data_IF_584567247399
#
_entry.id   IF_584567247399
#
_cell.length_a   1.000
_cell.length_b   1.000
_cell.length_c   1.000
_cell.angle_alpha   90.00
_cell.angle_beta   90.00
_cell.angle_gamma   90.00
#
_symmetry.space_group_name_H-M   'P 1'
#
loop_
_entity.id
_entity.type
_entity.pdbx_description
1 polymer ?
#
# COMPACT_ATOMS: atom_id res chain seq x y z
N UNK A 1 -17.04 -0.88 24.73
CA UNK A 1 -16.96 -2.66 25.37
C UNK A 1 -15.81 -3.06 24.58
N UNK A 2 -15.19 -3.84 25.26
CA UNK A 2 -13.64 -4.49 24.89
C UNK A 2 -14.13 -6.34 24.48
N UNK A 3 -13.72 -7.06 23.31
CA UNK A 3 -14.45 -8.30 24.06
C UNK A 3 -13.43 -9.42 24.29
N UNK A 4 -14.16 -10.20 24.76
CA UNK A 4 -13.03 -11.14 26.14
C UNK A 4 -11.84 -11.96 24.60
N UNK A 5 -11.07 -11.79 25.92
CA UNK A 5 -9.41 -12.15 24.87
C UNK A 5 -9.32 -13.22 24.79
N UNK A 6 -10.01 -14.37 25.47
CA UNK A 6 -10.41 -16.03 25.26
C UNK A 6 -11.70 -16.34 24.18
N UNK A 7 -12.47 -15.48 24.21
CA UNK A 7 -13.53 -15.83 23.22
C UNK A 7 -13.34 -15.09 21.93
N UNK A 8 -12.13 -13.79 21.80
CA UNK A 8 -11.63 -13.29 20.82
C UNK A 8 -10.46 -14.57 20.27
N UNK A 9 -9.74 -15.14 21.12
CA UNK A 9 -8.67 -15.89 20.02
C UNK A 9 -9.29 -17.11 19.90
N UNK A 10 -10.37 -17.48 20.39
CA UNK A 10 -11.38 -18.64 19.76
C UNK A 10 -12.14 -18.57 18.17
N UNK A 11 -11.88 -17.53 17.62
CA UNK A 11 -12.67 -17.28 16.78
C UNK A 11 -11.68 -17.39 15.35
N UNK A 12 -12.52 -18.20 14.97
CA UNK A 12 -12.22 -18.58 13.26
C UNK A 12 -11.53 -17.89 12.62
N UNK A 13 -10.53 -17.92 11.66
CA UNK A 13 -9.77 -16.81 10.80
C UNK A 13 -10.60 -16.66 9.52
N UNK A 14 -11.72 -16.63 9.45
CA UNK A 14 -11.89 -16.30 8.13
C UNK A 14 -13.59 -15.12 8.05
N UNK A 15 -13.01 -15.11 6.70
CA UNK A 15 -13.88 -14.04 5.96
C UNK A 15 -15.52 -13.81 6.13
N UNK A 16 -16.27 -13.32 7.26
CA UNK A 16 -17.73 -13.24 6.69
C UNK A 16 -18.09 -14.11 5.66
N UNK A 17 -17.76 -13.72 4.64
CA UNK A 17 -18.51 -13.63 3.20
C UNK A 17 -18.25 -15.80 2.98
N UNK A 18 -17.02 -16.25 3.39
CA UNK A 18 -16.89 -17.22 3.20
C UNK A 18 -17.80 -18.33 4.94
N UNK A 19 -17.58 -17.34 5.85
CA UNK A 19 -17.78 -17.92 7.35
C UNK A 19 -20.23 -17.86 7.34
N UNK A 20 -20.30 -16.66 6.50
CA UNK A 20 -22.26 -16.61 6.91
C UNK A 20 -22.90 -16.55 5.46
N UNK A 21 -21.81 -15.72 4.55
CA UNK A 21 -22.82 -15.05 3.46
C UNK A 21 -23.39 -16.15 2.50
N UNK A 22 -21.79 -16.77 2.26
CA UNK A 22 -21.96 -17.93 0.86
C UNK A 22 -23.02 -19.18 1.74
N UNK A 23 -23.19 -19.05 2.57
CA UNK A 23 -23.97 -20.49 3.77
C UNK A 23 -25.34 -19.87 3.53
N UNK A 24 -26.12 -18.94 3.77
CA UNK A 24 -26.97 -18.39 4.18
C UNK A 24 -27.98 -18.59 3.09
N UNK A 25 -29.23 -18.91 3.34
CA UNK A 25 -30.29 -18.55 2.26
C UNK A 25 -31.25 -17.43 2.82
N UNK A 26 -30.70 -16.69 3.66
CA UNK A 26 -31.95 -15.61 4.28
C UNK A 26 -31.30 -14.23 4.07
N UNK A 27 -30.13 -14.07 2.96
CA UNK A 27 -29.44 -13.18 2.81
C UNK A 27 -30.41 -12.31 1.06
N UNK A 28 -31.05 -11.15 1.29
CA UNK A 28 -31.85 -10.10 0.69
C UNK A 28 -30.45 -9.29 -0.13
N UNK A 29 -30.82 -8.53 -1.14
CA UNK A 29 -29.90 -7.88 -1.57
C UNK A 29 -30.99 -6.87 -2.55
N UNK A 30 -30.27 -5.17 -1.81
CA UNK A 30 -30.77 -4.23 -2.27
C UNK A 30 -30.25 -3.83 -3.19
N UNK A 31 -30.76 -3.35 -4.21
CA UNK A 31 -29.86 -2.61 -5.48
C UNK A 31 -29.99 -1.33 -5.53
N UNK A 32 -28.47 -0.41 -5.55
CA UNK A 32 -28.33 0.45 -5.19
C UNK A 32 -27.21 1.47 -6.27
N UNK A 33 -27.34 2.21 -6.75
CA UNK A 33 -26.25 3.47 -7.44
C UNK A 33 -26.21 4.21 -6.58
N UNK A 34 -25.45 4.65 -5.60
CA UNK A 34 -24.81 5.12 -4.87
C UNK A 34 -23.49 5.63 -5.07
N UNK A 35 -23.01 5.77 -6.57
CA UNK A 35 -21.46 5.74 -7.28
C UNK A 35 -20.21 5.22 -6.35
N UNK A 36 -21.01 4.36 -5.20
CA UNK A 36 -19.63 3.57 -4.23
C UNK A 36 -18.63 2.90 -4.76
N UNK A 37 -17.35 3.05 -4.08
CA UNK A 37 -16.53 2.03 -4.82
C UNK A 37 -16.09 1.19 -3.51
N UNK A 38 -15.21 0.22 -3.66
CA UNK A 38 -14.62 -0.02 -2.47
C UNK A 38 -13.10 0.25 -2.67
N UNK A 39 -12.52 0.54 -3.30
CA UNK A 39 -11.06 1.14 -3.30
C UNK A 39 -10.38 0.07 -2.96
N UNK A 40 -10.24 -0.61 -3.94
CA UNK A 40 -9.58 -1.86 -3.57
C UNK A 40 -8.17 -2.18 -4.11
N UNK A 41 -7.95 -1.45 -4.72
CA UNK A 41 -6.76 -1.39 -5.83
C UNK A 41 -6.40 0.25 -6.61
N UNK A 42 -5.11 0.57 -6.96
CA UNK A 42 -4.62 1.28 -7.79
C UNK A 42 -5.58 1.67 -8.59
N UNK A 43 -6.04 0.97 -9.13
CA UNK A 43 -7.05 1.04 -10.69
C UNK A 43 -8.68 1.66 -10.01
N UNK A 44 -8.60 0.55 -8.99
CA UNK A 44 -9.99 2.00 -8.33
C UNK A 44 -9.63 3.71 -7.93
N UNK A 45 -8.30 4.04 -7.81
CA UNK A 45 -8.37 5.07 -7.21
C UNK A 45 -7.93 5.79 -8.34
N UNK A 46 -7.23 5.12 -9.46
CA UNK A 46 -7.43 5.59 -11.01
C UNK A 46 -8.87 5.79 -11.16
N UNK A 47 -9.97 4.99 -11.34
CA UNK A 47 -11.31 5.37 -11.60
C UNK A 47 -12.14 6.63 -11.27
N UNK A 48 -11.85 6.99 -9.82
CA UNK A 48 -12.58 8.07 -9.56
C UNK A 48 -12.07 8.86 -8.62
N UNK A 49 -10.07 9.45 -9.68
CA UNK A 49 -9.76 10.32 -9.39
C UNK A 49 -9.99 11.16 -10.48
N UNK A 50 -9.65 12.52 -10.26
CA UNK A 50 -9.58 13.14 -11.56
C UNK A 50 -8.41 13.47 -12.47
N UNK A 51 -8.78 13.23 -13.73
CA UNK A 51 -7.99 12.91 -15.03
C UNK A 51 -7.77 14.17 -15.56
N UNK A 52 -6.05 14.66 -16.07
CA UNK A 52 -5.79 15.22 -16.88
C UNK A 52 -6.10 14.69 -18.19
N UNK A 53 -5.73 15.79 -19.57
CA UNK A 53 -6.61 15.59 -20.66
C UNK A 53 -6.27 14.22 -21.47
N UNK A 54 -5.45 13.84 -21.03
CA UNK A 54 -5.35 12.19 -21.43
C UNK A 54 -5.50 11.04 -20.32
N UNK A 55 -5.96 11.28 -19.89
CA UNK A 55 -6.45 10.86 -18.72
C UNK A 55 -5.66 9.83 -17.75
N UNK A 56 -4.71 10.81 -17.36
CA UNK A 56 -3.91 10.68 -16.32
C UNK A 56 -4.11 10.58 -15.16
N UNK A 57 -3.54 10.22 -13.98
CA UNK A 57 -3.46 10.45 -12.47
C UNK A 57 -2.28 10.69 -12.20
N UNK A 58 -1.82 11.61 -11.66
CA UNK A 58 -0.45 11.59 -10.77
C UNK A 58 -0.59 12.54 -9.61
N UNK A 59 0.27 11.60 -8.78
CA UNK A 59 0.83 12.38 -7.44
C UNK A 59 2.54 12.60 -7.21
N UNK A 60 2.39 13.57 -6.60
CA UNK A 60 3.95 13.45 -6.39
C UNK A 60 5.23 14.55 -7.88
N UNK A 61 6.35 14.01 -7.76
CA UNK A 61 7.16 15.00 -8.65
C UNK A 61 7.12 13.36 -10.21
N UNK A 62 6.49 14.15 -11.04
CA UNK A 62 6.09 12.89 -12.23
C UNK A 62 5.93 14.30 -13.38
N UNK A 63 6.29 13.41 -14.82
CA UNK A 63 6.80 14.27 -16.04
C UNK A 63 6.34 12.98 -16.82
N UNK A 64 5.60 13.53 -17.59
CA UNK A 64 4.59 12.90 -18.82
C UNK A 64 5.34 13.17 -20.33
N UNK A 65 5.48 12.30 -20.95
CA UNK A 65 5.05 12.55 -22.54
C UNK A 65 4.66 11.43 -23.19
N UNK A 66 3.96 11.27 -23.92
CA UNK A 66 2.96 10.73 -25.09
C UNK A 66 2.45 9.00 -24.32
N UNK A 67 1.82 9.64 -22.75
CA UNK A 67 1.37 8.62 -22.20
C UNK A 67 -0.12 8.83 -21.49
N UNK A 68 -0.65 7.89 -21.51
CA UNK A 68 -1.89 7.89 -21.64
C UNK A 68 -2.70 7.41 -20.33
N UNK A 69 -3.89 7.50 -19.94
CA UNK A 69 -4.79 6.58 -19.04
C UNK A 69 -4.04 5.72 -18.24
N UNK A 70 -3.22 6.42 -17.50
CA UNK A 70 -2.28 5.47 -16.14
C UNK A 70 -2.16 5.98 -15.04
N UNK A 71 -1.77 5.26 -13.65
CA UNK A 71 -2.06 5.97 -12.35
C UNK A 71 -0.49 6.11 -12.31
N UNK A 72 0.22 7.27 -11.71
CA UNK A 72 1.61 7.28 -11.27
C UNK A 72 1.73 7.50 -9.96
N UNK A 73 2.01 7.63 -9.14
CA UNK A 73 1.93 8.04 -7.83
C UNK A 73 3.67 7.95 -7.55
N UNK A 74 4.87 8.50 -6.67
CA UNK A 74 5.53 8.46 -6.31
C UNK A 74 5.78 9.44 -4.66
N UNK A 75 6.20 8.74 -3.92
CA UNK A 75 7.06 9.14 -2.91
C UNK A 75 8.44 9.91 -3.05
N UNK A 76 8.80 11.19 -3.71
CA UNK A 76 10.01 12.15 -3.39
C UNK A 76 10.48 11.37 -4.56
N UNK A 77 10.63 10.71 -5.80
CA UNK A 77 11.67 10.31 -6.55
C UNK A 77 11.30 11.13 -8.02
N UNK A 78 11.90 11.75 -8.71
CA UNK A 78 11.19 12.15 -9.87
C UNK A 78 11.27 10.73 -10.74
N UNK A 79 9.79 10.38 -11.20
CA UNK A 79 9.38 9.42 -12.14
C UNK A 79 8.65 10.55 -13.74
N UNK A 80 9.72 10.07 -14.49
CA UNK A 80 9.31 10.16 -15.99
C UNK A 80 9.04 8.97 -16.86
N UNK A 81 7.41 9.22 -16.87
CA UNK A 81 6.43 8.22 -18.10
C UNK A 81 6.90 8.82 -19.75
N UNK A 82 7.49 7.94 -20.26
CA UNK A 82 7.39 8.40 -21.95
C UNK A 82 6.70 6.74 -22.64
N UNK A 83 6.11 7.64 -23.46
CA UNK A 83 5.48 6.38 -24.65
C UNK A 83 4.56 5.37 -23.74
N UNK A 84 3.30 5.42 -22.92
CA UNK A 84 2.94 4.13 -21.60
C UNK A 84 2.16 4.36 -21.76
N UNK A 85 0.86 3.17 -21.65
CA UNK A 85 -0.29 3.70 -21.76
C UNK A 85 -1.21 2.33 -20.40
N UNK A 86 -1.94 3.02 -20.01
CA UNK A 86 -2.67 1.84 -19.39
C UNK A 86 -2.25 1.27 -18.17
N UNK A 87 -1.08 1.73 -17.50
CA UNK A 87 -0.40 1.66 -16.52
C UNK A 87 -0.53 2.35 -14.90
N UNK A 88 -0.25 1.57 -14.25
CA UNK A 88 0.08 1.76 -12.35
C UNK A 88 1.42 1.56 -12.21
N UNK A 89 1.66 2.97 -11.72
CA UNK A 89 3.67 3.32 -11.41
C UNK A 89 3.05 3.65 -10.31
N UNK A 90 3.89 2.80 -9.01
CA UNK A 90 3.96 3.61 -7.85
C UNK A 90 4.99 3.06 -7.36
N UNK A 91 5.63 4.38 -6.75
CA UNK A 91 7.16 4.34 -6.67
C UNK A 91 7.39 4.72 -4.84
N UNK A 92 7.59 3.87 -4.11
CA UNK A 92 7.73 4.54 -2.76
C UNK A 92 9.10 4.42 -2.20
N UNK A 93 9.54 4.35 -0.97
CA UNK A 93 10.55 4.23 -0.81
C UNK A 93 11.29 2.39 -0.56
N UNK A 94 10.27 2.23 -0.32
CA UNK A 94 10.59 0.68 -0.49
C UNK A 94 11.03 -0.30 -1.85
N UNK A 95 10.08 -0.03 -2.67
CA UNK A 95 9.57 -0.67 -4.20
C UNK A 95 9.04 0.21 -5.09
N UNK A 96 9.32 0.29 -6.28
CA UNK A 96 8.56 0.27 -7.42
C UNK A 96 7.43 -0.54 -8.13
N UNK A 97 6.68 -0.60 -7.99
CA UNK A 97 5.84 -1.17 -8.08
C UNK A 97 5.42 -0.04 -10.53
N UNK A 98 5.38 -1.31 -11.53
CA UNK A 98 4.62 -1.02 -12.57
C UNK A 98 3.87 -2.10 -12.90
N UNK A 99 2.45 -2.01 -13.24
CA UNK A 99 1.83 -3.13 -13.55
C UNK A 99 0.69 -2.28 -14.51
N UNK A 100 0.38 -3.46 -15.65
CA UNK A 100 -0.77 -2.77 -16.35
C UNK A 100 -1.92 -3.03 -15.34
N UNK A 101 -3.29 -2.07 -15.67
CA UNK A 101 -4.34 -1.77 -14.92
C UNK A 101 -4.78 -2.78 -14.94
N UNK A 102 -5.49 -3.53 -16.01
CA UNK A 102 -6.04 -4.95 -15.56
C UNK A 102 -5.71 -5.92 -14.68
N UNK A 103 -4.12 -5.94 -14.93
CA UNK A 103 -3.12 -6.97 -13.90
C UNK A 103 -2.89 -6.37 -12.23
N UNK A 104 -3.51 -5.28 -12.11
CA UNK A 104 -2.70 -4.68 -10.37
C UNK A 104 -3.11 -5.19 -9.26
N UNK A 105 -4.00 -6.44 -9.70
CA UNK A 105 -4.47 -7.47 -8.65
C UNK A 105 -3.16 -8.56 -8.15
N UNK A 106 -2.71 -9.03 -9.43
CA UNK A 106 -1.53 -10.10 -9.32
C UNK A 106 -0.18 -9.41 -8.56
N UNK A 107 -0.21 -8.34 -7.82
CA UNK A 107 0.87 -7.55 -6.53
C UNK A 107 0.42 -8.64 -5.86
N UNK A 108 -0.47 -9.35 -5.35
CA UNK A 108 -0.72 -10.13 -4.19
C UNK A 108 0.28 -11.68 -4.45
N UNK A 109 0.56 -11.88 -5.77
CA UNK A 109 0.95 -13.12 -6.07
C UNK A 109 2.34 -12.64 -6.00
N UNK A 110 2.91 -11.60 -6.09
CA UNK A 110 4.38 -10.68 -5.93
C UNK A 110 4.49 -10.97 -4.26
N UNK A 111 3.54 -10.20 -3.51
CA UNK A 111 4.02 -10.18 -2.08
C UNK A 111 4.35 -11.67 -1.68
N UNK A 112 3.76 -12.73 -2.35
CA UNK A 112 3.30 -13.78 -1.44
C UNK A 112 4.51 -14.71 -2.12
N UNK A 113 5.50 -14.29 -3.25
CA UNK A 113 6.75 -14.96 -3.34
C UNK A 113 7.88 -14.20 -2.90
N UNK A 114 7.90 -12.93 -2.02
CA UNK A 114 8.66 -12.26 -1.85
C UNK A 114 8.52 -12.86 0.07
N UNK A 115 7.87 -13.59 0.49
CA UNK A 115 7.38 -14.42 1.48
C UNK A 115 8.33 -15.56 1.25
N UNK A 116 8.16 -16.13 0.44
CA UNK A 116 8.26 -17.39 0.51
C UNK A 116 10.48 -17.50 0.41
N UNK A 117 10.56 -16.23 -0.58
CA UNK A 117 12.22 -15.88 -0.89
C UNK A 117 12.49 -15.66 0.51
N UNK A 118 11.88 -15.25 1.65
CA UNK A 118 12.32 -14.60 2.84
C UNK A 118 13.00 -13.46 2.69
N UNK A 119 12.38 -12.39 1.90
CA UNK A 119 12.52 -11.19 1.60
C UNK A 119 11.80 -10.24 2.84
N UNK A 120 12.60 -8.96 3.11
CA UNK A 120 11.89 -8.56 4.06
C UNK A 120 10.69 -7.12 3.73
N UNK A 121 10.86 -6.82 2.37
CA UNK A 121 10.03 -5.69 2.01
C UNK A 121 8.42 -5.99 1.92
N UNK A 122 8.42 -7.30 2.00
CA UNK A 122 6.76 -7.72 2.39
C UNK A 122 6.36 -7.23 3.47
N UNK A 123 7.24 -7.19 4.61
CA UNK A 123 6.98 -7.14 5.95
C UNK A 123 7.69 -5.85 6.85
N UNK A 124 8.36 -5.31 6.28
CA UNK A 124 9.30 -3.92 6.76
C UNK A 124 9.81 -3.12 5.70
N UNK A 125 8.57 -2.10 6.19
CA UNK A 125 8.95 -0.70 5.60
C UNK A 125 10.06 -0.16 6.03
N UNK A 126 11.59 0.80 5.13
CA UNK A 126 12.20 1.18 5.50
C UNK A 126 11.90 2.85 6.33
N UNK A 127 10.49 2.86 6.10
CA UNK A 127 9.96 4.58 7.26
C UNK A 127 8.66 3.94 7.90
N UNK A 128 9.41 4.00 9.20
CA UNK A 128 8.21 3.10 10.63
C UNK A 128 7.75 4.33 11.39
N UNK A 129 6.60 4.89 11.55
CA UNK A 129 6.17 5.61 11.98
C UNK A 129 5.91 5.13 14.14
N UNK A 130 6.11 5.91 14.97
CA UNK A 130 6.16 5.84 16.42
C UNK A 130 5.31 6.69 17.00
N UNK A 131 5.06 6.79 18.37
CA UNK A 131 4.54 7.58 18.92
C UNK A 131 4.92 9.31 19.25
N UNK A 132 6.60 9.05 19.08
CA UNK A 132 7.30 10.15 18.93
C UNK A 132 8.02 10.34 17.98
N UNK A 133 7.24 10.08 16.94
CA UNK A 133 8.07 10.25 15.27
C UNK A 133 8.12 9.78 14.22
N UNK A 134 9.06 9.26 13.85
CA UNK A 134 9.34 8.20 12.65
C UNK A 134 10.92 7.99 12.27
N UNK A 135 11.41 7.01 12.28
CA UNK A 135 12.87 6.66 12.06
C UNK A 135 12.58 5.88 10.41
N UNK A 136 13.74 6.73 9.10
CA UNK A 136 13.84 6.02 8.30
C UNK A 136 15.04 5.49 7.87
N UNK A 137 15.39 4.24 7.57
CA UNK A 137 16.68 3.39 7.47
C UNK A 137 16.96 3.90 5.82
N UNK A 138 17.83 4.36 6.11
CA UNK A 138 18.97 5.38 4.83
C UNK A 138 19.42 3.77 4.26
N UNK A 139 19.79 3.21 5.23
CA UNK A 139 21.03 2.22 4.84
C UNK A 139 21.72 1.60 5.51
N UNK A 140 21.89 0.19 4.99
CA UNK A 140 22.18 -0.88 5.73
C UNK A 140 23.60 -1.99 5.66
N UNK A 141 24.44 -2.64 6.11
CA UNK A 141 25.24 -3.46 5.89
C UNK A 141 25.29 -4.67 6.68
N UNK A 142 26.36 -5.63 6.87
CA UNK A 142 26.68 -6.35 7.27
C UNK A 142 27.05 -6.02 8.97
N UNK A 143 27.80 -4.79 9.07
CA UNK A 143 28.54 -4.02 10.48
C UNK A 143 28.29 -2.77 10.40
N UNK A 144 26.87 -2.00 9.99
CA UNK A 144 26.13 -0.93 9.98
C UNK A 144 25.03 -0.84 9.64
N UNK A 145 24.24 0.33 10.30
CA UNK A 145 23.03 0.77 9.74
C UNK A 145 22.62 2.23 10.16
N UNK A 146 22.69 2.48 9.14
CA UNK A 146 22.15 4.60 9.35
C UNK A 146 20.36 4.80 8.95
N UNK A 147 20.18 5.21 9.87
CA UNK A 147 18.77 5.52 10.18
C UNK A 147 18.70 7.47 10.06
N UNK A 148 17.75 8.11 9.54
CA UNK A 148 17.59 9.12 10.21
C UNK A 148 15.97 9.39 10.85
N UNK A 149 16.46 10.00 12.26
CA UNK A 149 15.42 9.45 13.03
C UNK A 149 14.58 10.93 13.02
N UNK A 150 13.24 11.39 12.82
CA UNK A 150 12.54 12.84 13.19
C UNK A 150 11.78 12.39 14.51
N UNK A 151 12.20 13.00 15.62
CA UNK A 151 11.36 13.67 16.82
C UNK A 151 10.73 14.84 16.88
N UNK A 152 9.29 14.43 16.92
CA UNK A 152 8.17 15.35 17.21
C UNK A 152 8.54 16.58 18.23
N UNK A 153 8.24 17.57 18.08
CA UNK A 153 8.56 18.90 19.31
C UNK A 153 7.62 17.92 20.67
N UNK A 154 8.49 18.39 22.12
CA UNK A 154 8.18 17.41 23.27
C UNK A 154 8.06 16.39 23.67
N UNK A 155 8.17 15.42 22.24
CA UNK A 155 8.45 13.74 22.32
C UNK A 155 9.97 13.10 22.52
N UNK A 156 9.79 12.31 23.25
CA UNK A 156 11.59 11.61 23.95
C UNK A 156 11.73 10.46 23.29
N UNK A 157 13.18 10.25 22.93
CA UNK A 157 13.11 8.26 22.32
C UNK A 157 13.45 7.62 23.58
N UNK A 158 13.39 6.59 23.64
CA UNK A 158 13.68 5.52 24.61
C UNK A 158 15.46 5.71 24.66
N UNK A 159 15.98 5.61 25.59
CA UNK A 159 17.43 5.45 25.74
C UNK A 159 17.72 3.95 25.19
N UNK A 160 18.18 3.95 24.26
CA UNK A 160 19.17 2.12 23.47
C UNK A 160 20.59 2.21 23.84
N UNK A 161 21.29 1.06 24.00
CA UNK A 161 22.51 0.67 24.22
C UNK A 161 22.78 -0.07 22.73
N UNK A 162 23.92 0.09 22.42
CA UNK A 162 24.30 -1.11 21.16
C UNK A 162 25.53 -1.41 21.99
N UNK A 163 25.59 -2.85 21.56
CA UNK A 163 26.89 -3.57 21.85
C UNK A 163 27.76 -3.68 20.63
#
# INVERSE_FOLDING_TARGET
MRPGKEEFAAVPSESIDYAVMEKTADAVVVPMDAGWSDIGSWSSLWDISEKDGNGNVTYGDVMLHESHNSYIRTDGKLVAAIGVDDLVIVSTKDVLVVAHKDSVQDVKAVAQQLKAESRTEWEHHREVYRPWGKYDSIDSGERYQAKRITVKPGAKLSVQMHH
#
